data_IF_679118663230
#
_entry.id   IF_679118663230
#
_cell.length_a   1.000
_cell.length_b   1.000
_cell.length_c   1.000
_cell.angle_alpha   90.00
_cell.angle_beta   90.00
_cell.angle_gamma   90.00
#
_symmetry.space_group_name_H-M   'P 1'
#
loop_
_entity.id
_entity.type
_entity.pdbx_description
1 polymer ?
#
# COMPACT_ATOMS: atom_id res chain seq x y z
N UNK A 1 3.93 -13.14 28.72
CA UNK A 1 4.12 -12.84 26.73
C UNK A 1 4.70 -13.59 26.45
N UNK A 2 4.78 -14.60 24.96
CA UNK A 2 5.67 -14.92 24.31
C UNK A 2 6.62 -14.35 24.02
N UNK A 3 8.27 -14.65 24.00
CA UNK A 3 9.04 -13.38 23.09
C UNK A 3 8.62 -13.42 21.53
N UNK A 4 8.03 -14.44 20.76
CA UNK A 4 7.98 -14.49 18.98
C UNK A 4 6.00 -13.24 19.23
N UNK A 5 5.59 -13.14 20.32
CA UNK A 5 4.51 -11.96 20.28
C UNK A 5 4.86 -10.48 20.29
N UNK A 6 6.05 -10.40 21.02
CA UNK A 6 6.61 -9.29 21.33
C UNK A 6 7.21 -8.76 20.00
N UNK A 7 7.75 -9.81 19.38
CA UNK A 7 8.35 -9.43 18.22
C UNK A 7 7.83 -8.85 16.69
N UNK A 8 6.54 -9.99 16.59
CA UNK A 8 5.67 -9.38 15.55
C UNK A 8 4.85 -8.07 16.34
N UNK A 9 4.76 -7.87 17.60
CA UNK A 9 3.80 -6.69 17.90
C UNK A 9 4.78 -5.65 17.18
N UNK A 10 6.26 -5.51 17.44
CA UNK A 10 7.04 -4.34 17.11
C UNK A 10 7.04 -4.73 15.99
N UNK A 11 7.29 -5.56 15.20
CA UNK A 11 7.19 -5.67 13.31
C UNK A 11 6.22 -4.48 13.34
N UNK A 12 4.84 -4.76 13.91
CA UNK A 12 3.13 -4.50 12.91
C UNK A 12 3.84 -2.74 13.57
N UNK A 13 3.97 -2.23 14.91
CA UNK A 13 4.36 -1.00 14.74
C UNK A 13 5.14 -0.40 13.98
N UNK A 14 6.49 -1.10 13.65
CA UNK A 14 7.46 -0.49 12.83
C UNK A 14 6.76 -0.19 11.30
N UNK A 15 6.04 -1.39 11.11
CA UNK A 15 5.20 -1.58 9.54
C UNK A 15 4.28 -0.53 9.76
N UNK A 16 3.77 -0.02 10.33
CA UNK A 16 2.63 0.98 10.29
C UNK A 16 3.29 2.52 10.54
N UNK A 17 4.75 2.64 11.33
CA UNK A 17 4.86 4.05 11.41
C UNK A 17 5.84 4.04 9.76
N UNK A 18 6.15 2.91 8.84
CA UNK A 18 6.97 3.09 7.57
C UNK A 18 5.53 3.40 6.66
N UNK A 19 4.12 2.66 6.80
CA UNK A 19 3.33 3.10 5.92
C UNK A 19 2.37 4.28 6.09
N UNK A 20 2.88 5.29 7.54
CA UNK A 20 2.00 6.08 7.21
C UNK A 20 2.99 7.20 7.52
N UNK A 21 4.12 7.42 6.87
CA UNK A 21 5.40 7.59 6.85
C UNK A 21 6.02 8.69 8.51
N UNK A 22 6.06 8.09 9.51
CA UNK A 22 6.58 8.33 10.35
C UNK A 22 8.11 7.99 10.64
N UNK A 23 8.20 7.14 9.73
CA UNK A 23 9.62 6.58 9.40
C UNK A 23 9.64 6.58 7.85
N UNK A 24 10.47 7.78 7.58
CA UNK A 24 10.81 7.96 5.83
C UNK A 24 11.61 6.49 4.87
N UNK A 25 10.94 6.76 4.08
CA UNK A 25 11.43 6.16 2.87
C UNK A 25 13.17 6.44 3.00
N UNK A 26 14.08 5.62 3.17
CA UNK A 26 15.59 6.10 2.80
C UNK A 26 16.09 6.15 4.23
N UNK A 27 14.97 6.73 5.81
CA UNK A 27 15.47 6.99 6.93
C UNK A 27 16.13 5.42 7.05
N UNK A 28 17.52 6.05 8.49
CA UNK A 28 18.22 5.22 8.44
C UNK A 28 17.81 4.54 9.73
N UNK A 29 17.50 3.50 10.46
CA UNK A 29 16.89 2.70 11.34
C UNK A 29 18.24 2.25 12.18
N UNK A 30 18.73 2.65 13.36
CA UNK A 30 19.03 2.38 14.79
C UNK A 30 17.98 1.56 15.44
N UNK A 31 18.33 -0.13 16.35
CA UNK A 31 18.17 -0.90 17.07
C UNK A 31 17.51 0.12 18.27
N UNK A 32 18.59 1.06 18.95
CA UNK A 32 18.51 2.19 19.33
C UNK A 32 16.91 3.14 19.62
N UNK A 33 17.59 3.37 18.76
CA UNK A 33 16.11 4.89 18.40
C UNK A 33 15.15 3.93 17.90
N UNK A 34 14.71 2.74 17.87
CA UNK A 34 13.36 2.14 17.35
C UNK A 34 13.08 1.41 19.24
N UNK A 35 14.07 1.12 19.75
CA UNK A 35 14.16 0.54 21.01
C UNK A 35 13.51 1.92 21.88
N UNK A 36 14.02 2.82 21.82
CA UNK A 36 13.41 4.65 22.45
C UNK A 36 12.29 4.99 21.63
N UNK A 37 11.63 4.73 21.16
CA UNK A 37 10.73 5.44 19.91
C UNK A 37 9.34 4.61 20.30
N UNK A 38 9.34 3.17 20.39
CA UNK A 38 8.43 2.23 20.50
C UNK A 38 8.17 2.15 22.36
N UNK A 39 9.58 2.23 23.25
CA UNK A 39 9.41 1.74 24.46
C UNK A 39 9.83 0.29 24.58
N UNK A 40 10.36 -0.46 23.62
CA UNK A 40 10.82 -1.87 23.48
C UNK A 40 11.89 -2.28 24.07
N UNK A 41 12.42 -3.40 24.32
CA UNK A 41 13.67 -3.75 24.30
C UNK A 41 14.36 -4.12 23.19
N UNK A 42 15.81 -3.84 23.29
CA UNK A 42 16.72 -4.24 21.88
C UNK A 42 15.92 -5.61 21.17
N UNK A 43 16.06 -6.43 22.07
CA UNK A 43 15.76 -7.78 21.42
C UNK A 43 14.26 -8.17 20.14
N UNK A 44 13.21 -7.65 20.79
CA UNK A 44 12.41 -8.18 20.03
C UNK A 44 12.33 -6.48 18.92
N UNK A 45 12.89 -5.73 18.98
CA UNK A 45 13.09 -4.75 17.73
C UNK A 45 14.20 -5.43 16.93
N UNK A 46 15.16 -6.25 16.81
CA UNK A 46 16.33 -6.66 16.23
C UNK A 46 15.18 -8.10 15.37
N UNK A 47 14.39 -8.78 16.22
CA UNK A 47 13.76 -9.45 15.24
C UNK A 47 12.85 -9.14 14.55
N UNK A 48 12.10 -7.88 15.07
CA UNK A 48 11.03 -7.29 14.03
C UNK A 48 11.75 -6.91 12.81
N UNK A 49 12.63 -5.67 12.65
CA UNK A 49 13.87 -5.55 11.72
C UNK A 49 14.20 -6.38 10.78
N UNK A 50 14.07 -7.96 11.55
CA UNK A 50 14.33 -8.84 10.30
C UNK A 50 13.10 -9.14 10.11
N UNK A 51 12.77 -9.79 10.55
CA UNK A 51 10.84 -9.73 10.16
C UNK A 51 10.44 -8.64 8.54
N UNK A 52 10.85 -7.29 8.97
CA UNK A 52 10.74 -6.44 8.10
C UNK A 52 11.71 -6.62 6.51
N UNK A 53 12.56 -6.95 6.88
CA UNK A 53 13.71 -7.29 6.11
C UNK A 53 13.49 -8.24 4.81
N UNK A 54 13.03 -9.45 5.63
CA UNK A 54 11.81 -10.60 4.59
C UNK A 54 10.93 -9.54 3.96
N UNK A 55 9.85 -8.83 4.38
CA UNK A 55 9.19 -8.02 3.79
C UNK A 55 9.23 -7.01 2.74
N UNK A 56 10.71 -6.59 2.78
CA UNK A 56 11.11 -5.67 2.24
C UNK A 56 10.55 -4.50 2.01
N UNK A 57 10.52 -4.35 3.55
CA UNK A 57 10.18 -2.82 4.06
C UNK A 57 11.61 -2.09 4.71
N UNK A 58 12.31 -3.10 4.94
CA UNK A 58 13.71 -2.70 5.38
C UNK A 58 14.74 -3.00 4.43
N UNK A 59 16.11 -2.36 4.48
CA UNK A 59 17.06 -2.75 3.82
C UNK A 59 17.75 -3.17 4.55
N UNK A 60 19.15 -4.26 4.40
CA UNK A 60 20.37 -4.11 5.54
C UNK A 60 21.26 -3.78 4.23
N UNK A 61 22.49 -2.46 4.67
CA UNK A 61 23.37 -2.12 4.00
C UNK A 61 24.86 -3.01 4.83
N UNK A 62 25.71 -3.65 3.91
CA UNK A 62 27.16 -3.94 4.86
C UNK A 62 27.65 -2.87 5.07
N UNK A 63 28.26 -2.86 6.83
CA UNK A 63 28.80 -1.59 7.50
C UNK A 63 27.54 -0.18 7.62
N UNK A 64 26.47 -0.07 6.93
CA UNK A 64 26.05 0.85 6.80
C UNK A 64 24.92 1.02 7.93
N UNK A 65 24.39 -0.36 8.51
CA UNK A 65 23.25 -1.06 9.11
C UNK A 65 22.03 -0.71 8.57
N UNK A 66 20.87 -0.94 9.04
CA UNK A 66 19.49 -0.91 8.54
C UNK A 66 18.99 0.47 7.46
N UNK A 67 18.23 0.24 6.88
CA UNK A 67 17.00 1.56 6.63
C UNK A 67 15.80 1.55 6.19
N UNK A 68 14.99 2.03 5.96
CA UNK A 68 13.79 1.93 5.34
C UNK A 68 14.07 1.71 3.82
N UNK A 69 13.40 0.90 3.15
CA UNK A 69 13.34 0.65 1.89
C UNK A 69 13.81 1.97 0.95
N UNK A 70 14.68 1.68 0.31
CA UNK A 70 14.86 2.82 -0.89
C UNK A 70 13.88 2.22 -2.31
N UNK A 71 13.81 2.44 -3.72
CA UNK A 71 12.81 2.11 -4.75
C UNK A 71 13.20 3.06 -5.76
N UNK A 72 14.15 2.10 -7.00
CA UNK A 72 14.02 3.01 -8.03
C UNK A 72 12.11 2.97 -8.93
N UNK A 73 12.58 4.35 -9.68
CA UNK A 73 11.34 3.68 -10.76
C UNK A 73 11.14 2.78 -11.38
N UNK A 74 11.73 2.24 -11.82
CA UNK A 74 11.66 0.56 -12.71
C UNK A 74 11.10 -0.56 -11.60
N UNK A 75 11.42 -0.58 -10.18
CA UNK A 75 10.83 -1.19 -9.11
C UNK A 75 9.12 -0.77 -8.61
N UNK A 76 9.17 0.45 -9.25
CA UNK A 76 7.84 0.86 -8.74
C UNK A 76 6.93 0.09 -9.72
N UNK A 77 7.29 0.18 -11.55
CA UNK A 77 6.49 -0.08 -12.47
C UNK A 77 6.44 -1.57 -12.44
N UNK A 78 7.27 -2.57 -11.76
CA UNK A 78 7.27 -4.04 -11.35
C UNK A 78 6.06 -4.18 -10.55
N UNK A 79 5.80 -3.15 -9.88
CA UNK A 79 5.09 -3.41 -8.39
C UNK A 79 3.90 -3.15 -9.09
N UNK A 80 3.75 -2.29 -9.82
CA UNK A 80 2.81 -1.49 -10.59
C UNK A 80 2.04 -2.59 -11.91
N UNK A 81 2.73 -3.56 -12.19
CA UNK A 81 2.12 -4.66 -12.88
C UNK A 81 1.99 -5.81 -11.96
N UNK A 82 2.94 -5.96 -11.10
CA UNK A 82 2.43 -7.48 -10.16
C UNK A 82 0.76 -7.13 -9.82
N UNK A 83 0.94 -5.81 -9.18
CA UNK A 83 -0.59 -5.74 -8.57
C UNK A 83 -1.70 -5.45 -9.62
N UNK A 84 -1.23 -5.31 -10.76
CA UNK A 84 -2.51 -5.69 -11.90
C UNK A 84 -3.11 -7.12 -12.30
N UNK A 85 -1.82 -7.49 -12.30
CA UNK A 85 -1.83 -9.11 -12.39
C UNK A 85 -2.72 -9.82 -11.23
N UNK A 86 -2.17 -9.01 -9.78
CA UNK A 86 -3.35 -10.23 -8.62
C UNK A 86 -4.15 -9.24 -8.57
N UNK A 87 -4.28 -7.94 -8.39
CA UNK A 87 -5.78 -7.37 -8.78
C UNK A 87 -7.07 -7.80 -9.72
N UNK A 88 -6.67 -7.53 -10.95
CA UNK A 88 -7.10 -8.16 -11.57
C UNK A 88 -7.88 -9.33 -11.81
N UNK A 89 -7.11 -10.57 -11.48
CA UNK A 89 -7.42 -11.86 -11.03
C UNK A 89 -8.61 -11.78 -9.71
N UNK A 90 -8.15 -11.54 -8.97
CA UNK A 90 -8.66 -11.39 -7.40
C UNK A 90 -9.96 -10.58 -7.96
N UNK A 91 -10.47 -9.25 -8.43
CA UNK A 91 -11.74 -8.54 -8.66
C UNK A 91 -12.06 -9.55 -9.81
N UNK A 92 -11.82 -10.16 -10.73
CA UNK A 92 -12.45 -11.02 -11.51
C UNK A 92 -13.19 -12.16 -11.15
N UNK A 93 -12.40 -12.96 -10.26
CA UNK A 93 -13.32 -13.67 -9.36
C UNK A 93 -14.27 -13.51 -8.67
N UNK A 94 -13.70 -12.53 -7.20
CA UNK A 94 -14.84 -12.02 -6.62
C UNK A 94 -16.14 -11.24 -7.30
N UNK A 95 -15.92 -10.91 -8.87
CA UNK A 95 -17.06 -10.79 -9.56
C UNK A 95 -18.03 -11.95 -10.27
N UNK A 96 -17.01 -12.90 -10.29
CA UNK A 96 -18.00 -14.06 -10.36
C UNK A 96 -18.65 -14.79 -9.62
N UNK A 97 -18.14 -14.52 -8.31
CA UNK A 97 -19.32 -15.37 -6.98
C UNK A 97 -19.85 -14.46 -6.66
N UNK A 98 -19.74 -13.08 -6.46
CA UNK A 98 -20.71 -11.93 -5.86
C UNK A 98 -20.67 -10.53 -6.81
N UNK A 99 -21.32 -10.67 -7.84
CA UNK A 99 -21.09 -9.10 -8.68
C UNK A 99 -22.15 -7.77 -7.79
N UNK A 100 -22.80 -8.54 -7.47
CA UNK A 100 -23.49 -7.37 -6.44
C UNK A 100 -23.04 -7.06 -5.08
N UNK A 101 -22.62 -7.74 -4.70
CA UNK A 101 -22.31 -7.55 -3.11
C UNK A 101 -20.39 -6.92 -3.13
N UNK A 102 -19.66 -6.87 -4.26
CA UNK A 102 -18.44 -5.92 -5.11
C UNK A 102 -18.88 -4.54 -5.33
N UNK A 103 -20.36 -4.38 -6.10
CA UNK A 103 -20.80 -3.44 -6.51
C UNK A 103 -20.98 -2.58 -5.12
N UNK A 104 -21.62 -2.85 -4.55
CA UNK A 104 -21.73 -2.30 -3.12
C UNK A 104 -20.92 -1.80 -2.55
N UNK A 105 -20.16 -2.74 -2.19
CA UNK A 105 -18.50 -2.89 -1.43
C UNK A 105 -18.01 -1.53 -1.95
N UNK A 106 -17.68 -1.39 -3.10
CA UNK A 106 -16.83 -0.44 -3.95
C UNK A 106 -17.78 0.59 -3.95
N UNK A 107 -18.64 0.84 -4.19
CA UNK A 107 -19.68 1.95 -4.24
C UNK A 107 -19.51 2.24 -2.63
N UNK A 108 -19.63 1.86 -1.88
CA UNK A 108 -19.58 2.55 0.03
C UNK A 108 -17.85 2.95 -0.14
N UNK A 109 -17.03 2.37 -0.58
CA UNK A 109 -15.69 2.89 -0.44
C UNK A 109 -15.48 4.26 -0.82
N UNK A 110 -16.37 4.06 -2.53
CA UNK A 110 -15.81 5.56 -2.98
C UNK A 110 -16.81 6.46 -2.59
N UNK A 111 -17.86 6.40 -2.16
CA UNK A 111 -18.85 7.21 -1.32
C UNK A 111 -18.17 8.05 -0.34
N UNK A 112 -17.58 7.27 0.28
CA UNK A 112 -16.38 7.90 1.79
C UNK A 112 -14.88 8.74 1.22
N UNK A 113 -14.54 8.24 -0.03
CA UNK A 113 -13.45 8.87 -0.39
C UNK A 113 -13.95 9.90 -0.64
N UNK A 114 -14.84 10.32 -1.55
CA UNK A 114 -15.57 11.72 -2.18
C UNK A 114 -15.77 12.52 -0.70
N UNK A 115 -16.36 11.99 0.45
CA UNK A 115 -16.45 12.72 1.33
C UNK A 115 -15.08 12.89 2.11
N UNK A 116 -14.29 12.37 2.56
CA UNK A 116 -12.57 12.62 2.85
C UNK A 116 -12.17 13.51 1.61
N UNK A 117 -12.00 13.44 0.28
CA UNK A 117 -11.55 14.16 -0.41
C UNK A 117 -11.94 15.84 -0.43
N UNK A 118 -13.39 15.91 -0.11
CA UNK A 118 -13.87 17.26 -0.09
C UNK A 118 -13.37 18.17 1.01
N UNK A 119 -13.50 16.93 2.32
CA UNK A 119 -13.38 17.33 3.62
C UNK A 119 -11.41 17.82 3.69
N UNK A 120 -10.60 17.50 3.01
CA UNK A 120 -9.57 17.39 3.03
C UNK A 120 -8.81 16.73 3.91
N UNK A 121 -9.40 15.55 4.18
CA UNK A 121 -8.57 14.51 5.15
C UNK A 121 -7.94 13.21 4.18
N UNK A 122 -6.61 13.80 4.01
CA UNK A 122 -5.34 13.27 3.21
C UNK A 122 -5.64 11.75 3.80
N UNK A 123 -5.39 11.71 5.17
CA UNK A 123 -5.27 10.60 6.06
C UNK A 123 -6.44 9.53 5.26
N UNK A 124 -7.34 10.00 6.39
CA UNK A 124 -8.39 8.89 6.35
C UNK A 124 -8.89 8.62 4.62
N UNK A 125 -8.05 9.40 2.98
CA UNK A 125 -8.35 9.60 1.98
C UNK A 125 -7.65 8.08 1.65
N UNK A 126 -6.35 8.15 2.47
CA UNK A 126 -5.39 7.19 2.12
C UNK A 126 -5.25 5.61 2.62
N UNK A 127 -6.36 5.79 3.63
CA UNK A 127 -6.59 4.45 4.55
C UNK A 127 -7.82 4.36 3.37
N UNK A 128 -8.55 4.61 3.03
CA UNK A 128 -9.86 4.10 1.88
C UNK A 128 -9.37 4.09 0.49
N UNK A 129 -8.63 4.80 0.01
CA UNK A 129 -7.91 4.32 -1.21
C UNK A 129 -7.72 3.15 -0.84
N UNK A 130 -6.49 2.40 0.21
CA UNK A 130 -6.05 1.05 0.18
C UNK A 130 -7.19 0.00 0.03
N UNK A 131 -8.22 0.35 1.03
CA UNK A 131 -9.11 -0.59 1.43
C UNK A 131 -9.77 -0.50 -0.06
N UNK A 132 -10.17 0.11 -0.56
CA UNK A 132 -10.56 0.03 -1.96
C UNK A 132 -9.84 -1.54 -2.70
N UNK A 133 -8.77 -1.39 -3.32
CA UNK A 133 -7.77 -2.45 -3.54
C UNK A 133 -7.97 -3.39 -2.89
N UNK A 134 -7.79 -3.22 -1.48
CA UNK A 134 -7.79 -4.87 -0.52
C UNK A 134 -9.60 -5.48 -0.77
N UNK A 135 -10.51 -4.44 -1.60
CA UNK A 135 -11.53 -5.16 -1.54
C UNK A 135 -11.87 -5.89 -2.41
N UNK A 136 -10.61 -6.08 -3.40
CA UNK A 136 -11.08 -7.14 -4.59
C UNK A 136 -10.80 -8.07 -4.20
N UNK A 137 -10.34 -8.57 -3.34
CA UNK A 137 -10.20 -9.73 -2.83
C UNK A 137 -11.31 -10.60 -1.63
N UNK A 138 -12.17 -9.66 -1.37
CA UNK A 138 -13.36 -9.74 -0.27
C UNK A 138 -14.01 -11.27 -0.50
N UNK A 139 -14.54 -11.65 -2.12
CA UNK A 139 -14.83 -12.96 -2.23
C UNK A 139 -13.49 -13.77 -2.69
N UNK A 140 -12.47 -13.18 -2.96
CA UNK A 140 -11.08 -14.05 -3.23
C UNK A 140 -10.92 -15.64 -2.28
N UNK A 141 -10.86 -16.66 -2.26
CA UNK A 141 -10.79 -17.49 -1.07
C UNK A 141 -8.92 -18.21 -1.48
N UNK A 142 -8.10 -17.07 -1.59
CA UNK A 142 -6.94 -17.65 -1.87
C UNK A 142 -6.18 -16.62 -1.30
N UNK A 143 -5.39 -17.69 0.08
CA UNK A 143 -4.80 -17.04 1.38
C UNK A 143 -3.17 -16.71 0.96
N UNK A 144 -2.50 -17.60 -0.24
CA UNK A 144 -1.33 -17.50 -0.62
C UNK A 144 -1.42 -16.32 -1.17
N UNK A 145 -2.09 -16.06 -2.41
CA UNK A 145 -2.54 -14.79 -3.26
C UNK A 145 -2.64 -13.46 -2.09
N UNK A 146 -2.93 -13.41 -1.29
CA UNK A 146 -3.76 -12.55 -0.33
C UNK A 146 -2.50 -11.70 0.25
N UNK A 147 -1.45 -13.15 0.61
CA UNK A 147 -0.46 -12.91 1.37
C UNK A 147 0.99 -12.30 0.29
N UNK A 148 1.10 -12.77 -0.84
CA UNK A 148 1.68 -12.04 -1.49
C UNK A 148 1.50 -10.60 -1.58
N UNK A 149 -0.12 -10.25 -2.06
CA UNK A 149 -0.70 -9.15 -2.17
C UNK A 149 -0.09 -8.28 -1.35
N UNK A 150 0.07 -8.30 0.00
CA UNK A 150 -0.15 -7.66 1.20
C UNK A 150 1.47 -7.47 1.28
N UNK A 151 2.57 -7.98 0.93
CA UNK A 151 4.17 -7.54 1.41
C UNK A 151 3.83 -6.30 -0.10
N UNK A 152 3.22 -6.98 -1.17
CA UNK A 152 3.49 -5.52 -2.45
C UNK A 152 2.45 -4.41 -2.10
N UNK A 153 1.49 -3.90 -1.33
CA UNK A 153 0.66 -3.31 -0.91
C UNK A 153 1.22 -2.46 -0.14
N UNK A 154 1.93 -2.92 1.14
CA UNK A 154 2.84 -1.57 1.97
C UNK A 154 3.81 -1.11 1.44
N UNK A 155 4.26 -1.76 0.40
CA UNK A 155 5.42 -0.92 -0.06
C UNK A 155 4.37 0.18 -0.84
N UNK A 156 3.20 -0.37 -1.11
CA UNK A 156 2.41 1.42 -2.19
C UNK A 156 1.79 1.77 -1.08
N UNK A 157 1.58 1.65 -0.01
CA UNK A 157 1.21 2.43 0.36
C UNK A 157 2.32 3.60 1.20
N UNK A 158 3.63 3.21 1.45
CA UNK A 158 4.56 3.96 2.47
C UNK A 158 5.10 4.54 0.72
N UNK A 159 4.87 4.62 -0.17
CA UNK A 159 4.93 5.15 -1.54
C UNK A 159 3.77 6.55 -1.72
N UNK A 160 2.80 5.94 -1.39
CA UNK A 160 1.48 6.96 -1.44
C UNK A 160 1.51 7.92 -0.88
N UNK A 161 2.01 7.84 0.99
CA UNK A 161 1.91 8.69 1.44
C UNK A 161 3.27 9.69 1.24
N UNK A 162 4.11 8.80 0.70
CA UNK A 162 5.51 9.96 0.34
C UNK A 162 4.97 11.18 -0.64
N UNK A 163 4.23 10.58 -1.72
CA UNK A 163 3.74 10.75 -3.13
C UNK A 163 2.66 12.27 -2.75
N UNK A 164 1.45 12.02 -1.76
CA UNK A 164 0.43 12.91 -1.51
C UNK A 164 1.22 14.03 -0.45
N UNK A 165 2.19 13.80 0.47
CA UNK A 165 2.39 14.92 1.13
C UNK A 165 3.43 15.99 0.28
N UNK A 166 3.72 15.15 -0.65
CA UNK A 166 4.40 16.36 -1.67
C UNK A 166 3.32 16.84 -3.09
N UNK A 167 2.31 16.17 -3.12
CA UNK A 167 1.19 16.82 -4.09
C UNK A 167 -0.06 16.65 -3.32
N UNK A 168 -1.01 17.84 -3.87
CA UNK A 168 -2.84 17.81 -3.40
C UNK A 168 -3.76 16.89 -4.35
N UNK A 169 -2.99 15.97 -5.53
CA UNK A 169 -3.95 15.83 -5.99
C UNK A 169 -3.97 14.39 -5.11
N UNK A 170 -5.93 14.10 -4.81
CA UNK A 170 -6.35 13.30 -4.59
C UNK A 170 -7.61 12.55 -5.61
N UNK A 171 -7.64 13.30 -7.08
CA UNK A 171 -8.50 14.31 -7.90
C UNK A 171 -8.47 12.98 -8.32
N UNK A 172 -7.40 12.12 -9.31
CA UNK A 172 -6.84 11.54 -10.22
C UNK A 172 -7.47 10.03 -9.50
N UNK A 173 -6.67 9.52 -8.42
CA UNK A 173 -7.03 8.32 -7.86
C UNK A 173 -8.31 8.29 -7.85
N UNK A 174 -9.16 8.65 -6.92
CA UNK A 174 -10.64 8.56 -6.93
C UNK A 174 -11.12 8.82 -8.40
N UNK A 175 -10.99 9.65 -9.28
CA UNK A 175 -11.57 9.34 -10.96
C UNK A 175 -11.31 7.94 -11.51
N UNK A 176 -10.05 7.24 -10.90
CA UNK A 176 -9.88 5.85 -11.32
C UNK A 176 -10.60 4.99 -10.84
N UNK A 177 -10.98 5.10 -9.41
CA UNK A 177 -11.81 4.14 -8.91
C UNK A 177 -13.11 4.06 -9.79
N UNK A 178 -13.70 5.46 -9.35
CA UNK A 178 -14.92 5.58 -10.23
C UNK A 178 -14.87 5.04 -11.19
N UNK A 179 -14.12 5.42 -12.29
CA UNK A 179 -13.74 4.04 -13.98
C UNK A 179 -13.76 3.08 -13.67
N UNK A 180 -13.13 2.22 -12.55
CA UNK A 180 -13.34 1.11 -12.27
C UNK A 180 -15.20 -0.09 -12.26
N UNK A 181 -15.18 1.12 -11.38
CA UNK A 181 -16.81 0.35 -10.61
C UNK A 181 -18.05 1.17 -12.36
N UNK A 182 -17.40 1.96 -12.55
CA UNK A 182 -18.42 2.44 -14.21
C UNK A 182 -18.41 0.77 -14.71
N UNK A 183 -16.63 0.53 -15.10
CA UNK A 183 -16.57 -0.97 -16.18
C UNK A 183 -17.23 -1.94 -15.26
N UNK A 184 -17.08 -2.03 -14.27
CA UNK A 184 -17.97 -3.27 -13.48
C UNK A 184 -19.35 -3.37 -14.07
N UNK A 185 -20.00 -1.83 -13.51
CA UNK A 185 -21.36 -1.63 -13.88
C UNK A 185 -22.18 -1.87 -15.56
N UNK A 186 -21.12 -1.26 -16.10
CA UNK A 186 -21.45 -1.34 -17.13
C UNK A 186 -20.77 -2.72 -18.19
N UNK A 187 -20.03 -3.63 -17.99
CA UNK A 187 -19.50 -4.69 -18.30
C UNK A 187 -18.43 -4.40 -19.61
N UNK A 188 -17.76 -3.22 -19.33
CA UNK A 188 -16.58 -2.61 -19.84
C UNK A 188 -15.48 -3.01 -19.79
N UNK A 189 -14.30 -3.07 -21.14
CA UNK A 189 -13.38 -3.73 -20.46
C UNK A 189 -12.24 -3.63 -19.61
N UNK A 190 -12.32 -4.27 -18.39
CA UNK A 190 -11.92 -3.79 -16.90
C UNK A 190 -10.46 -4.07 -16.68
N UNK A 191 -9.84 -4.79 -17.76
CA UNK A 191 -8.28 -4.53 -17.60
C UNK A 191 -7.52 -3.47 -18.25
N UNK A 192 -8.34 -2.75 -19.20
CA UNK A 192 -7.68 -1.58 -19.66
C UNK A 192 -7.96 -0.57 -18.33
N UNK A 193 -9.00 -0.39 -17.95
CA UNK A 193 -9.31 0.75 -16.92
C UNK A 193 -8.55 0.54 -15.25
N UNK A 194 -8.24 -0.69 -15.19
CA UNK A 194 -7.61 -0.99 -14.00
C UNK A 194 -6.04 -0.96 -14.49
N UNK A 195 -5.59 -1.22 -15.60
CA UNK A 195 -4.25 -1.06 -16.03
C UNK A 195 -4.16 0.56 -16.15
N UNK A 196 -4.28 1.38 -17.10
CA UNK A 196 -4.96 2.51 -16.55
C UNK A 196 -4.65 3.31 -15.32
N UNK A 197 -5.20 3.13 -14.44
CA UNK A 197 -5.50 3.33 -13.26
C UNK A 197 -3.97 3.43 -12.48
N UNK A 198 -3.31 2.04 -12.64
CA UNK A 198 -2.49 1.61 -11.97
C UNK A 198 -0.53 2.15 -13.03
N UNK A 199 -0.88 2.64 -13.84
CA UNK A 199 0.25 3.59 -14.82
C UNK A 199 0.08 5.36 -14.52
N UNK A 200 -0.84 5.42 -14.14
CA UNK A 200 -1.57 6.88 -13.53
C UNK A 200 -0.64 6.97 -11.67
N UNK A 201 -0.92 5.89 -11.47
CA UNK A 201 -0.45 6.02 -10.13
C UNK A 201 1.44 5.87 -10.40
N UNK A 202 2.07 5.13 -11.25
CA UNK A 202 3.54 5.29 -11.92
C UNK A 202 3.81 6.43 -12.50
N UNK A 203 3.00 7.05 -12.88
CA UNK A 203 3.42 8.53 -13.44
C UNK A 203 3.39 10.01 -12.48
N UNK A 204 2.09 9.75 -11.83
CA UNK A 204 2.39 10.56 -10.51
C UNK A 204 3.74 10.68 -9.36
N UNK A 205 4.36 9.33 -9.46
CA UNK A 205 5.24 9.04 -8.41
C UNK A 205 6.78 9.21 -9.61
N UNK A 206 6.70 9.28 -10.94
CA UNK A 206 7.70 9.33 -11.86
C UNK A 206 7.85 11.71 -11.74
N UNK A 207 6.76 12.34 -11.65
CA UNK A 207 6.31 13.51 -11.71
C UNK A 207 6.91 14.21 -10.23
N UNK A 208 7.25 13.58 -9.29
CA UNK A 208 7.20 14.24 -8.08
C UNK A 208 8.63 13.68 -8.07
N UNK A 209 8.93 12.30 -8.26
CA UNK A 209 10.60 12.37 -8.41
C UNK A 209 11.74 12.98 -8.62
N UNK A 210 11.22 13.95 -10.23
CA UNK A 210 11.98 14.52 -10.68
C UNK A 210 12.17 15.96 -10.31
N UNK A 211 11.18 16.22 -9.34
CA UNK A 211 11.64 17.47 -7.93
C UNK A 211 12.37 17.51 -7.27
N UNK A 212 13.47 16.56 -7.28
CA UNK A 212 14.66 16.42 -6.16
C UNK A 212 15.89 15.97 -6.93
N UNK A 213 16.34 15.88 -7.97
CA UNK A 213 17.28 16.11 -8.44
C UNK A 213 18.01 17.60 -8.70
#
# INVERSE_FOLDING_TARGET
>A
MSKDYLSVKAADMIRSSIINGDLQIGESLSEHKISKKFNLSKTPVREALSILVYEGLIQKHSRRGSFVFEITINEIEEIAEYRFILELYALRKSLKINKKGMIEVLYKNITEQKKASKQKDYNKFLILDTEFHKSFFKYFENITVLKSYNIILNKSQALRVKTLKDSVDNGSSLKGHINILKAIKENIILDETLSKHLVDWVARYRSNYKIRF
#
